data_IF_240155701437
#
_entry.id   IF_240155701437
#
_cell.length_a   1.000
_cell.length_b   1.000
_cell.length_c   1.000
_cell.angle_alpha   90.00
_cell.angle_beta   90.00
_cell.angle_gamma   90.00
#
_symmetry.space_group_name_H-M   'P 1'
#
loop_
_entity.id
_entity.type
_entity.pdbx_description
1 polymer ?
#
# COMPACT_ATOMS: atom_id res chain seq x y z
N UNK A 1 16.90 2.55 -16.07
CA UNK A 1 15.41 2.33 -16.59
C UNK A 1 14.67 0.86 -16.11
N UNK A 2 14.67 0.74 -15.26
CA UNK A 2 13.71 -0.95 -15.19
C UNK A 2 12.80 -0.75 -16.24
N UNK A 3 13.63 -2.50 -16.93
CA UNK A 3 12.54 -2.29 -18.19
C UNK A 3 11.25 -3.09 -17.90
N UNK A 4 10.61 -3.09 -16.96
CA UNK A 4 9.03 -3.81 -16.84
C UNK A 4 8.51 -2.39 -15.47
N UNK A 5 7.28 -2.10 -16.29
CA UNK A 5 6.69 -1.47 -15.45
C UNK A 5 5.94 -2.68 -14.01
N UNK A 6 5.63 -2.00 -12.68
CA UNK A 6 4.24 -2.36 -12.26
C UNK A 6 3.68 -2.80 -12.79
N UNK A 7 2.71 -3.93 -13.00
CA UNK A 7 1.32 -3.89 -13.23
C UNK A 7 0.31 -3.33 -12.47
N UNK A 8 -1.03 -3.36 -13.36
CA UNK A 8 -2.10 -2.47 -12.67
C UNK A 8 -2.66 -3.03 -11.35
N UNK A 9 -2.39 -4.00 -11.86
CA UNK A 9 -3.15 -5.35 -10.95
C UNK A 9 -2.75 -5.43 -9.00
N UNK A 10 -1.12 -5.18 -9.44
CA UNK A 10 -0.34 -5.18 -8.49
C UNK A 10 -0.36 -3.76 -7.60
N UNK A 11 -0.52 -2.64 -8.07
CA UNK A 11 -0.81 -1.51 -7.75
C UNK A 11 -2.13 -1.21 -7.01
N UNK A 12 -3.25 -1.91 -7.95
CA UNK A 12 -4.32 -1.82 -7.04
C UNK A 12 -4.74 -2.89 -5.88
N UNK A 13 -3.76 -4.21 -5.51
CA UNK A 13 -3.99 -4.75 -4.96
C UNK A 13 -3.00 -4.22 -3.79
N UNK A 14 -1.80 -3.12 -3.87
CA UNK A 14 -1.29 -2.83 -2.60
C UNK A 14 -2.10 -1.56 -2.58
N UNK A 15 -2.72 -0.84 -3.14
CA UNK A 15 -4.16 0.29 -2.98
C UNK A 15 -4.45 -0.48 -2.08
N UNK A 16 -5.36 -1.42 -2.25
CA UNK A 16 -6.46 -2.13 -1.66
C UNK A 16 -6.34 -2.32 0.09
N UNK A 17 -4.89 -3.15 -0.05
CA UNK A 17 -4.17 -3.16 1.80
C UNK A 17 -3.89 -2.16 2.29
N UNK A 18 -3.72 -0.62 1.60
CA UNK A 18 -3.57 0.48 1.94
C UNK A 18 -4.44 1.19 3.02
N UNK A 19 -6.03 0.82 2.19
CA UNK A 19 -7.13 1.09 2.43
C UNK A 19 -7.27 0.42 4.14
N UNK A 20 -6.72 -1.06 4.18
CA UNK A 20 -6.91 -1.48 5.40
C UNK A 20 -6.35 -1.01 6.19
N UNK A 21 -5.84 0.19 6.30
CA UNK A 21 -4.86 0.94 7.21
C UNK A 21 -5.86 2.28 7.95
N UNK A 22 -6.89 2.59 6.56
CA UNK A 22 -7.94 3.51 7.18
C UNK A 22 -8.84 3.19 7.78
N UNK A 23 -9.24 1.56 7.50
CA UNK A 23 -10.59 0.47 8.05
C UNK A 23 -9.64 0.25 9.30
N UNK A 24 -8.44 -0.12 9.73
CA UNK A 24 -7.69 -0.51 11.34
C UNK A 24 -7.97 0.72 12.37
N UNK A 25 -8.07 2.02 11.42
CA UNK A 25 -7.77 3.25 12.39
C UNK A 25 -9.13 3.29 12.67
N UNK A 26 -9.84 3.59 11.49
CA UNK A 26 -11.67 3.42 12.12
C UNK A 26 -12.07 2.36 13.32
N UNK A 27 -11.51 1.08 12.97
CA UNK A 27 -11.91 0.37 13.72
C UNK A 27 -11.41 0.69 15.52
N UNK A 28 -10.00 0.84 15.54
CA UNK A 28 -9.46 1.26 16.62
C UNK A 28 -9.91 2.41 17.17
N UNK A 29 -10.53 3.51 16.64
CA UNK A 29 -11.43 5.03 17.23
C UNK A 29 -12.33 4.19 17.56
N UNK A 30 -13.14 3.23 17.14
CA UNK A 30 -14.24 2.52 17.54
C UNK A 30 -13.91 1.68 19.06
N UNK A 31 -12.83 1.26 19.11
CA UNK A 31 -12.67 0.34 20.45
C UNK A 31 -12.88 -0.80 20.04
N UNK A 32 -12.37 -1.43 18.62
CA UNK A 32 -12.08 -2.78 18.05
C UNK A 32 -11.10 -3.01 17.94
N UNK A 33 -9.89 -2.89 19.22
CA UNK A 33 -8.67 -2.59 19.11
C UNK A 33 -7.90 -4.10 18.52
N UNK A 34 -8.81 -5.41 18.82
CA UNK A 34 -8.23 -6.59 18.08
C UNK A 34 -8.47 -6.80 16.74
N UNK A 35 -9.73 -6.01 16.08
CA UNK A 35 -9.76 -6.17 14.81
C UNK A 35 -9.04 -5.23 14.07
N UNK A 36 -8.71 -4.24 14.43
CA UNK A 36 -7.34 -2.91 14.16
C UNK A 36 -5.84 -3.98 13.86
N UNK A 37 -5.63 -4.49 14.94
CA UNK A 37 -4.51 -5.09 14.85
C UNK A 37 -4.06 -6.37 13.92
N UNK A 38 -5.71 -6.93 13.47
CA UNK A 38 -5.38 -8.19 12.65
C UNK A 38 -5.55 -7.24 11.58
N UNK A 39 -6.00 -6.23 10.81
CA UNK A 39 -6.25 -5.65 9.47
C UNK A 39 -5.17 -5.14 9.31
N UNK A 40 -4.49 -4.47 9.87
CA UNK A 40 -2.81 -3.87 10.35
C UNK A 40 -1.86 -5.11 10.14
N UNK A 41 -2.16 -6.31 10.56
CA UNK A 41 -1.44 -6.96 10.56
C UNK A 41 -1.40 -8.02 9.14
N UNK A 42 -2.30 -7.77 8.62
CA UNK A 42 -3.09 -8.36 7.03
C UNK A 42 -2.49 -7.49 6.28
N UNK A 43 -2.47 -6.13 6.06
CA UNK A 43 -2.10 -4.90 5.12
C UNK A 43 -0.62 -4.89 5.40
N UNK A 44 0.66 -5.24 5.88
CA UNK A 44 1.36 -5.45 6.77
C UNK A 44 2.20 -6.68 5.47
N UNK A 45 1.93 -7.87 6.08
CA UNK A 45 2.05 -8.50 5.45
C UNK A 45 1.83 -9.03 4.13
N UNK A 46 0.81 -8.68 2.98
CA UNK A 46 0.64 -8.39 2.36
C UNK A 46 1.57 -7.54 1.26
N UNK A 47 2.01 -6.20 1.95
CA UNK A 47 2.33 -5.31 1.32
C UNK A 47 4.01 -5.82 1.30
N UNK A 48 4.62 -6.47 2.12
CA UNK A 48 6.06 -6.94 2.19
C UNK A 48 5.69 -8.22 0.94
N UNK A 49 4.53 -8.82 0.78
CA UNK A 49 4.78 -10.36 -0.63
C UNK A 49 4.95 -9.12 -1.60
N UNK A 50 3.86 -8.04 -2.09
CA UNK A 50 4.34 -7.18 -2.59
C UNK A 50 5.31 -6.88 -3.23
N UNK A 51 6.20 -6.18 -2.57
CA UNK A 51 7.42 -5.74 -2.03
C UNK A 51 8.24 -6.53 -2.44
N UNK A 52 8.44 -7.98 -2.28
CA UNK A 52 9.45 -8.90 -2.13
C UNK A 52 9.03 -9.67 -3.94
N UNK A 53 7.96 -9.92 -4.17
CA UNK A 53 7.65 -10.46 -5.64
C UNK A 53 7.46 -8.92 -7.00
N UNK A 54 7.19 -7.83 -6.66
CA UNK A 54 7.80 -6.46 -7.32
C UNK A 54 8.37 -5.43 -6.67
N UNK A 55 9.56 -5.59 -6.70
CA UNK A 55 10.62 -4.40 -5.88
C UNK A 55 10.75 -3.36 -6.91
N UNK A 56 9.98 -3.37 -8.47
CA UNK A 56 9.74 -1.93 -8.64
C UNK A 56 8.97 -1.35 -7.90
N UNK A 57 8.27 -1.30 -7.05
CA UNK A 57 7.33 -0.89 -6.61
C UNK A 57 8.13 0.40 -5.13
N UNK A 58 9.21 0.07 -5.02
CA UNK A 58 10.61 0.48 -4.60
C UNK A 58 10.64 2.11 -5.20
N UNK A 59 10.22 2.06 -6.64
CA UNK A 59 10.73 3.40 -7.54
C UNK A 59 9.46 4.02 -7.39
N UNK A 60 8.53 3.74 -6.92
CA UNK A 60 6.75 4.59 -6.74
C UNK A 60 7.04 4.96 -5.08
N UNK A 61 7.03 4.08 -3.99
CA UNK A 61 7.40 4.55 -2.81
C UNK A 61 8.28 4.27 -1.92
N UNK A 62 9.47 4.59 -2.30
CA UNK A 62 11.14 4.32 -2.22
C UNK A 62 11.25 4.17 0.00
N UNK A 63 9.98 5.10 0.34
CA UNK A 63 10.18 4.76 1.89
C UNK A 63 9.21 3.62 2.64
N UNK A 64 8.37 3.15 1.75
CA UNK A 64 7.54 1.99 2.30
C UNK A 64 8.19 0.79 2.99
N UNK A 65 9.47 0.42 3.00
CA UNK A 65 9.67 -0.80 3.90
C UNK A 65 10.13 0.15 5.23
N UNK A 66 10.83 1.62 5.12
CA UNK A 66 10.84 2.27 6.66
C UNK A 66 9.16 2.07 7.31
N UNK A 67 8.64 2.58 6.38
CA UNK A 67 7.07 2.42 7.17
C UNK A 67 6.94 1.35 7.60
N UNK A 68 6.95 0.46 6.78
CA UNK A 68 6.77 -0.60 7.27
C UNK A 68 7.01 -1.25 8.50
N UNK A 69 8.42 -1.04 8.98
CA UNK A 69 8.94 -1.71 9.77
C UNK A 69 9.07 -0.89 11.15
N UNK A 70 9.36 0.59 10.89
CA UNK A 70 8.68 1.54 12.36
C UNK A 70 7.24 1.56 12.21
N UNK A 71 6.19 0.98 11.71
CA UNK A 71 4.58 1.30 11.93
C UNK A 71 4.27 2.83 11.33
N UNK A 72 4.83 3.40 10.59
CA UNK A 72 4.57 4.49 10.16
C UNK A 72 2.92 4.75 9.18
N UNK A 73 2.62 3.42 8.74
CA UNK A 73 1.76 3.05 7.80
C UNK A 73 0.67 3.56 8.50
N UNK A 74 0.07 3.72 10.09
CA UNK A 74 -0.42 3.97 10.65
C UNK A 74 -0.99 5.15 10.40
N UNK A 75 -0.57 6.27 10.16
CA UNK A 75 -0.40 7.65 9.76
C UNK A 75 -0.22 8.00 8.49
N UNK A 76 0.96 7.08 7.47
CA UNK A 76 1.34 7.71 6.16
C UNK A 76 0.72 6.95 4.98
N UNK A 77 -0.04 6.17 5.28
CA UNK A 77 -0.99 5.40 4.33
C UNK A 77 -1.41 5.79 3.18
N UNK A 78 -2.33 7.43 3.31
CA UNK A 78 -2.97 8.16 2.51
C UNK A 78 -1.70 8.36 1.31
N UNK A 79 -0.37 9.07 1.81
CA UNK A 79 0.68 9.56 1.02
C UNK A 79 0.80 8.32 -0.05
N UNK A 80 0.99 6.89 0.44
CA UNK A 80 1.58 5.82 -0.33
C UNK A 80 0.20 5.54 -1.15
N UNK A 81 -0.92 5.47 -0.98
CA UNK A 81 -2.11 5.06 -1.42
C UNK A 81 -2.02 6.43 -2.76
N UNK A 82 -2.40 7.56 -2.53
CA UNK A 82 -2.03 8.63 -3.67
C UNK A 82 -0.79 8.08 -4.92
N UNK A 83 0.12 7.86 -4.45
CA UNK A 83 1.30 7.26 -5.40
C UNK A 83 0.95 6.29 -6.13
N UNK A 84 -0.19 5.60 -5.80
CA UNK A 84 -0.53 3.80 -6.30
C UNK A 84 -1.67 4.39 -7.03
N UNK A 85 -2.70 5.25 -7.01
CA UNK A 85 -3.71 6.01 -7.35
C UNK A 85 -2.83 6.50 -8.58
N UNK A 86 -2.79 7.54 -8.58
CA UNK A 86 -1.89 8.11 -9.48
C UNK A 86 -0.93 7.46 -10.85
N UNK A 87 -0.38 5.86 -10.02
CA UNK A 87 0.44 5.32 -10.71
C UNK A 87 -0.62 4.41 -11.60
N UNK A 88 -1.50 4.10 -10.92
CA UNK A 88 -2.66 3.27 -11.99
C UNK A 88 -3.77 4.57 -12.76
N UNK A 89 -4.08 5.54 -12.71
CA UNK A 89 -4.61 6.73 -13.70
C UNK A 89 -3.39 6.81 -14.59
N UNK A 90 -2.53 7.30 -14.20
CA UNK A 90 -1.62 7.21 -15.78
C UNK A 90 -1.43 5.73 -17.09
N UNK A 91 -1.63 4.75 -15.89
CA UNK A 91 -1.69 3.52 -17.00
C UNK A 91 -2.51 3.25 -17.88
N UNK A 92 -4.14 3.88 -17.19
CA UNK A 92 -5.33 3.68 -17.36
C UNK A 92 -5.90 4.55 -18.57
N UNK A 93 -5.16 5.87 -18.42
CA UNK A 93 -5.44 6.81 -19.10
C UNK A 93 -4.61 6.89 -20.37
N UNK A 94 -3.46 6.57 -20.56
CA UNK A 94 -2.47 6.99 -21.48
C UNK A 94 -2.98 5.73 -22.74
N UNK A 95 -3.84 4.91 -22.74
CA UNK A 95 -4.65 3.79 -23.68
C UNK A 95 -5.47 4.42 -24.73
N UNK A 96 -5.27 5.60 -25.00
CA UNK A 96 -6.08 6.46 -25.88
C UNK A 96 -4.86 6.37 -27.04
#
# INVERSE_FOLDING_TARGET
MSKNPIPVEVLEQVSRLLHLYGVANDAFDHGSVDEAAQLRQRATRGIRAALAEHPSLLELAPRLPEMLDRGLLTYSWPTVLEAMEQAIADRTSGGG
#
